data_IF_228275882953
#
_entry.id   IF_228275882953
#
_cell.length_a   1.000
_cell.length_b   1.000
_cell.length_c   1.000
_cell.angle_alpha   90.00
_cell.angle_beta   90.00
_cell.angle_gamma   90.00
#
_symmetry.space_group_name_H-M   'P 1'
#
loop_
_entity.id
_entity.type
_entity.pdbx_description
1 polymer ?
#
# COMPACT_ATOMS: atom_id res chain seq x y z
N UNK A 1 -9.89 66.43 -21.91
CA UNK A 1 -9.41 67.41 -22.94
C UNK A 1 -7.99 67.12 -23.17
N UNK A 2 -7.75 66.52 -24.03
CA UNK A 2 -7.79 66.36 -25.64
C UNK A 2 -7.42 64.89 -26.08
N UNK A 3 -8.07 63.55 -26.30
CA UNK A 3 -8.20 63.13 -28.12
C UNK A 3 -7.63 63.61 -28.95
N UNK A 4 -6.58 62.06 -29.08
CA UNK A 4 -6.75 61.76 -30.70
C UNK A 4 -5.95 62.28 -31.86
N UNK A 5 -5.63 61.21 -32.78
CA UNK A 5 -4.95 59.56 -32.94
C UNK A 5 -4.02 59.49 -34.02
N UNK A 6 -3.87 58.19 -34.98
CA UNK A 6 -3.08 57.68 -35.04
C UNK A 6 -2.30 57.65 -36.74
N UNK A 7 -1.08 56.81 -36.86
CA UNK A 7 -0.83 56.77 -38.14
C UNK A 7 -0.35 55.31 -38.68
N UNK A 8 -0.88 54.98 -39.80
CA UNK A 8 -0.44 54.06 -40.79
C UNK A 8 0.27 53.65 -41.67
N UNK A 9 0.54 52.59 -42.08
CA UNK A 9 1.79 52.78 -43.36
C UNK A 9 3.15 51.43 -42.88
N UNK A 10 3.55 50.75 -43.65
CA UNK A 10 3.16 49.79 -44.76
C UNK A 10 3.74 48.28 -44.53
N UNK A 11 3.62 47.67 -45.81
CA UNK A 11 4.06 46.06 -45.06
C UNK A 11 5.24 46.18 -46.52
N UNK A 12 6.30 45.47 -46.13
CA UNK A 12 7.32 44.40 -47.57
C UNK A 12 8.04 43.47 -46.86
N UNK A 13 7.51 42.01 -47.06
CA UNK A 13 8.12 40.92 -46.63
C UNK A 13 9.51 40.33 -46.95
N UNK A 14 9.95 38.60 -46.67
CA UNK A 14 10.57 38.22 -47.28
C UNK A 14 10.15 37.05 -48.01
N UNK A 15 10.74 36.20 -49.01
CA UNK A 15 10.12 35.52 -49.90
C UNK A 15 9.82 34.06 -49.86
N UNK A 16 9.11 33.30 -50.44
CA UNK A 16 8.82 32.14 -50.71
C UNK A 16 8.59 31.85 -52.17
N UNK A 17 9.47 30.45 -52.22
CA UNK A 17 9.72 29.42 -53.19
C UNK A 17 9.90 28.28 -52.42
N UNK A 18 8.73 27.36 -52.73
CA UNK A 18 8.56 26.61 -53.92
C UNK A 18 9.27 25.76 -54.36
N UNK A 19 9.05 24.50 -54.62
CA UNK A 19 8.32 23.43 -54.13
C UNK A 19 8.44 21.90 -54.23
N UNK A 20 7.95 20.48 -54.04
CA UNK A 20 7.95 19.71 -55.21
C UNK A 20 8.67 18.58 -53.62
N UNK A 21 7.73 17.60 -53.69
CA UNK A 21 7.84 16.27 -52.90
C UNK A 21 8.22 15.27 -53.19
N UNK A 22 8.53 14.15 -52.75
CA UNK A 22 8.76 12.97 -52.75
C UNK A 22 8.29 12.12 -51.82
N UNK A 23 7.88 10.80 -51.39
CA UNK A 23 7.51 9.97 -50.85
C UNK A 23 8.84 9.22 -50.37
N UNK A 24 9.32 8.58 -49.60
CA UNK A 24 10.27 7.37 -48.81
C UNK A 24 10.10 7.40 -47.57
N UNK A 25 9.80 6.16 -47.72
CA UNK A 25 10.05 4.94 -47.02
C UNK A 25 10.65 4.83 -45.19
N UNK A 26 10.35 3.60 -44.10
CA UNK A 26 10.18 3.50 -42.85
C UNK A 26 11.96 3.58 -42.31
N UNK A 27 12.45 5.06 -41.71
CA UNK A 27 13.72 4.93 -40.86
C UNK A 27 13.70 3.45 -40.04
N UNK A 28 15.04 3.08 -40.30
CA UNK A 28 15.12 2.03 -38.89
C UNK A 28 16.21 2.43 -37.71
N UNK A 29 15.83 1.75 -36.64
CA UNK A 29 16.88 1.90 -35.76
C UNK A 29 17.47 3.06 -34.86
N UNK A 30 16.44 3.08 -33.52
CA UNK A 30 17.46 3.46 -32.52
C UNK A 30 17.42 2.58 -31.78
N UNK A 31 18.35 2.25 -30.74
CA UNK A 31 19.07 0.88 -30.07
C UNK A 31 17.75 1.19 -28.61
N UNK A 32 17.16 0.30 -28.29
CA UNK A 32 16.68 -0.20 -26.81
C UNK A 32 17.87 0.03 -26.00
N UNK A 33 18.25 1.37 -25.25
CA UNK A 33 18.45 1.42 -23.75
C UNK A 33 18.38 0.13 -23.26
N UNK A 34 19.50 -0.79 -22.87
CA UNK A 34 19.38 -1.98 -21.85
C UNK A 34 19.25 -1.56 -20.86
N UNK A 35 18.80 -0.98 -20.05
CA UNK A 35 17.96 -0.86 -18.50
C UNK A 35 18.52 -2.38 -17.77
N UNK A 36 19.50 -3.01 -17.83
CA UNK A 36 19.61 -4.43 -16.90
C UNK A 36 18.86 -4.14 -15.86
N UNK A 37 17.73 -3.52 -14.85
CA UNK A 37 17.11 -3.94 -13.79
C UNK A 37 17.65 -4.85 -13.19
N UNK A 38 18.55 -5.12 -12.49
CA UNK A 38 19.00 -5.64 -11.33
C UNK A 38 17.67 -5.94 -10.40
N UNK A 39 17.22 -7.33 -10.32
CA UNK A 39 16.47 -7.56 -9.37
C UNK A 39 16.29 -7.21 -8.12
N UNK A 40 15.30 -6.30 -8.58
CA UNK A 40 14.72 -5.15 -7.20
C UNK A 40 13.65 -6.15 -6.71
N UNK A 41 13.88 -7.16 -5.51
CA UNK A 41 13.13 -7.74 -5.07
C UNK A 41 11.69 -7.25 -4.17
N UNK A 42 10.95 -7.61 -4.04
CA UNK A 42 9.73 -6.50 -4.18
C UNK A 42 10.69 -6.25 -2.45
N UNK A 43 9.83 -4.76 -2.42
CA UNK A 43 9.93 -4.08 -0.59
C UNK A 43 9.79 -4.63 0.46
N UNK A 44 9.27 -5.90 -0.02
CA UNK A 44 8.95 -6.47 1.57
C UNK A 44 10.17 -6.50 2.14
N UNK A 45 10.32 -5.82 3.00
CA UNK A 45 11.68 -5.51 4.01
C UNK A 45 11.20 -7.30 4.68
N UNK A 46 12.72 -7.96 4.86
CA UNK A 46 12.67 -9.32 4.91
C UNK A 46 12.56 -9.06 6.18
N UNK A 47 11.54 -9.05 6.87
CA UNK A 47 11.00 -9.65 8.19
C UNK A 47 11.09 -11.29 8.60
N UNK A 48 12.18 -11.41 8.87
CA UNK A 48 13.48 -12.35 9.71
C UNK A 48 12.58 -12.32 10.98
N UNK A 49 11.20 -12.70 11.08
CA UNK A 49 10.04 -13.09 12.14
C UNK A 49 10.32 -14.44 12.10
N UNK A 50 10.88 -14.72 12.95
CA UNK A 50 10.69 -16.42 13.75
C UNK A 50 9.77 -16.66 13.47
N UNK A 51 9.01 -17.34 13.01
CA UNK A 51 8.04 -18.05 12.80
C UNK A 51 7.92 -19.33 13.62
N UNK A 52 7.86 -19.27 14.80
CA UNK A 52 7.52 -19.92 15.58
C UNK A 52 6.36 -20.89 15.87
N UNK A 53 6.54 -22.20 14.99
CA UNK A 53 5.06 -22.32 14.79
C UNK A 53 4.46 -23.93 15.67
N UNK A 54 3.34 -23.34 15.96
CA UNK A 54 3.04 -24.21 17.26
C UNK A 54 1.47 -24.82 16.51
N UNK A 55 1.77 -26.03 16.72
CA UNK A 55 0.47 -27.11 15.77
C UNK A 55 -0.67 -26.98 16.32
N UNK A 56 -1.83 -26.52 15.82
CA UNK A 56 -2.97 -26.34 16.59
C UNK A 56 -3.18 -24.79 17.03
N UNK A 57 -2.28 -24.17 17.46
CA UNK A 57 -2.31 -22.54 18.44
C UNK A 57 -1.54 -21.88 16.96
N UNK A 58 -2.60 -20.21 16.91
CA UNK A 58 -2.45 -19.18 16.05
C UNK A 58 -1.20 -18.31 16.74
N UNK A 59 -0.48 -17.90 16.54
CA UNK A 59 0.97 -17.15 17.21
C UNK A 59 0.58 -15.53 16.34
N UNK A 60 0.79 -14.68 16.76
CA UNK A 60 0.56 -13.18 16.39
C UNK A 60 1.81 -12.30 16.83
N UNK A 61 2.52 -12.24 15.69
CA UNK A 61 3.55 -11.13 16.86
C UNK A 61 3.45 -10.00 16.04
N UNK A 62 2.45 -8.84 17.73
CA UNK A 62 1.78 -7.93 17.60
C UNK A 62 2.94 -6.78 16.61
N UNK A 63 3.93 -6.73 16.49
CA UNK A 63 5.16 -5.62 16.29
C UNK A 63 4.34 -5.72 14.75
N UNK A 64 4.68 -6.90 13.96
CA UNK A 64 4.59 -7.08 12.94
C UNK A 64 3.37 -6.82 12.26
N UNK A 65 2.46 -6.86 13.10
CA UNK A 65 1.09 -6.65 13.01
C UNK A 65 0.44 -5.35 13.07
N UNK A 66 1.22 -4.65 13.53
CA UNK A 66 1.45 -3.07 13.92
C UNK A 66 2.04 -2.33 13.08
N UNK A 67 2.79 -3.21 12.18
CA UNK A 67 3.48 -2.13 11.23
C UNK A 67 2.65 -2.37 9.60
N UNK A 68 2.02 -3.60 9.52
CA UNK A 68 0.72 -3.58 8.55
C UNK A 68 -0.63 -2.64 8.93
N UNK A 69 -1.03 -2.18 10.27
CA UNK A 69 -2.32 -1.74 10.72
C UNK A 69 -1.55 -0.41 10.56
N UNK A 70 -0.97 0.24 11.52
CA UNK A 70 -0.74 1.77 11.18
C UNK A 70 0.50 2.15 10.74
N UNK A 71 0.56 3.04 10.13
CA UNK A 71 1.47 4.32 9.65
C UNK A 71 1.71 4.92 10.54
N UNK A 72 3.36 4.56 11.00
CA UNK A 72 4.23 5.18 12.20
C UNK A 72 5.73 5.66 11.48
N UNK A 73 6.00 7.10 12.10
CA UNK A 73 7.82 7.03 11.70
C UNK A 73 8.57 6.17 12.82
N UNK A 74 8.19 5.85 13.76
CA UNK A 74 8.93 4.92 14.96
C UNK A 74 7.73 4.03 15.54
N UNK A 75 8.09 2.41 15.46
CA UNK A 75 7.07 1.59 15.67
C UNK A 75 7.26 1.12 17.50
N UNK A 76 8.51 1.95 18.60
CA UNK A 76 8.38 1.71 19.83
C UNK A 76 7.35 1.30 20.49
N UNK A 77 6.67 0.47 21.46
CA UNK A 77 5.92 0.14 21.92
C UNK A 77 5.26 1.19 22.55
N UNK A 78 5.95 1.89 23.10
CA UNK A 78 4.96 3.45 24.05
C UNK A 78 4.76 4.22 22.73
N UNK A 79 5.45 4.54 22.01
CA UNK A 79 4.70 4.89 20.64
C UNK A 79 3.16 4.36 19.95
N UNK A 80 3.58 2.84 19.73
CA UNK A 80 2.26 2.36 19.10
C UNK A 80 0.89 2.79 20.36
N UNK A 81 1.23 2.33 21.59
CA UNK A 81 0.14 2.87 22.27
C UNK A 81 -0.32 4.02 22.46
N UNK A 82 0.19 5.30 21.97
CA UNK A 82 0.11 6.24 22.36
C UNK A 82 -0.97 6.69 20.71
N UNK A 83 -0.55 5.82 19.86
CA UNK A 83 -0.96 6.31 18.26
C UNK A 83 -2.81 5.10 19.07
N UNK A 84 -2.74 4.48 19.48
CA UNK A 84 -3.38 3.42 19.03
C UNK A 84 -4.79 3.79 20.41
N UNK A 85 -4.31 3.79 21.38
CA UNK A 85 -4.79 4.19 22.46
C UNK A 85 -5.03 5.39 23.53
N UNK A 86 -4.13 6.44 22.44
CA UNK A 86 -4.10 8.05 22.77
C UNK A 86 -3.32 8.12 24.74
N UNK A 87 -3.27 6.74 25.10
CA UNK A 87 -2.92 6.87 26.44
C UNK A 87 -0.98 7.01 26.40
N UNK A 88 -0.34 7.97 27.25
CA UNK A 88 1.40 8.09 27.48
C UNK A 88 1.84 7.33 28.54
N UNK A 89 2.43 5.98 28.00
CA UNK A 89 3.50 4.95 28.99
C UNK A 89 4.70 5.66 29.39
N UNK A 90 5.32 5.49 30.19
CA UNK A 90 6.73 5.62 30.61
C UNK A 90 7.60 4.89 30.64
N UNK A 91 8.58 5.05 29.22
CA UNK A 91 9.86 3.82 29.13
C UNK A 91 10.76 4.34 30.30
N UNK A 92 10.54 2.53 30.84
CA UNK A 92 11.42 1.93 32.13
C UNK A 92 12.49 1.71 31.59
N UNK A 93 14.10 1.64 31.41
CA UNK A 93 14.62 1.32 30.99
C UNK A 93 15.34 -0.17 31.81
N UNK A 94 15.45 -1.68 31.03
CA UNK A 94 15.58 -2.67 31.28
C UNK A 94 16.42 -2.38 32.70
N UNK A 95 17.53 -2.29 33.11
CA UNK A 95 18.53 -2.35 34.07
C UNK A 95 17.62 -1.74 35.51
N UNK A 96 16.95 -0.97 35.53
CA UNK A 96 16.08 -0.05 36.21
C UNK A 96 15.14 -1.16 36.56
N UNK A 97 14.11 -2.22 35.49
CA UNK A 97 13.54 -3.39 35.99
C UNK A 97 14.25 -4.37 37.12
N UNK A 98 15.59 -4.69 36.54
CA UNK A 98 16.08 -5.82 37.05
C UNK A 98 16.61 -5.36 38.58
N UNK A 99 16.93 -3.98 38.76
CA UNK A 99 16.89 -3.21 40.20
C UNK A 99 15.91 -3.57 41.14
N UNK A 100 14.96 -3.25 40.26
CA UNK A 100 13.54 -3.12 41.65
C UNK A 100 12.96 -4.61 41.71
N UNK A 101 13.45 -5.78 40.79
CA UNK A 101 13.21 -6.88 40.75
C UNK A 101 14.23 -7.40 42.02
N UNK A 102 15.23 -7.17 41.82
CA UNK A 102 16.39 -7.50 43.07
C UNK A 102 16.33 -7.09 44.51
N UNK A 103 15.25 -6.23 44.12
CA UNK A 103 15.47 -5.08 45.45
C UNK A 103 14.80 -5.83 46.55
N UNK A 104 15.35 -6.03 48.02
CA UNK A 104 14.94 -6.63 49.40
C UNK A 104 13.79 -6.14 49.55
N UNK A 105 13.08 -4.79 48.98
CA UNK A 105 11.84 -4.77 49.56
C UNK A 105 10.82 -4.46 48.65
N UNK A 106 10.17 -5.02 49.20
CA UNK A 106 8.63 -6.11 48.44
C UNK A 106 8.17 -4.83 47.30
N UNK A 107 7.94 -3.49 47.73
CA UNK A 107 7.26 -2.56 47.04
C UNK A 107 7.93 -2.05 46.09
N UNK A 108 9.27 -2.52 45.57
CA UNK A 108 9.78 -2.01 44.03
C UNK A 108 10.11 -3.50 43.63
N UNK A 109 9.60 -4.55 44.47
CA UNK A 109 9.41 -5.88 43.15
C UNK A 109 8.39 -5.41 42.85
N UNK A 110 6.87 -5.21 43.64
CA UNK A 110 5.87 -5.13 42.94
C UNK A 110 5.79 -3.81 41.83
N UNK A 111 6.78 -3.14 42.27
CA UNK A 111 6.43 -1.93 40.85
C UNK A 111 6.85 -2.23 39.55
N UNK A 112 7.79 -3.45 39.44
CA UNK A 112 8.45 -4.20 38.60
C UNK A 112 7.45 -4.83 38.12
N UNK A 113 6.82 -5.84 38.60
CA UNK A 113 5.60 -6.90 38.25
C UNK A 113 4.53 -6.11 37.80
N UNK A 114 4.03 -5.13 38.28
CA UNK A 114 3.03 -3.89 37.70
C UNK A 114 3.23 -3.56 36.46
N UNK A 115 4.63 -2.75 36.32
CA UNK A 115 4.91 -2.86 35.32
C UNK A 115 4.62 -3.39 33.84
N UNK A 116 5.55 -4.49 34.15
CA UNK A 116 5.24 -5.35 33.25
C UNK A 116 3.91 -6.29 32.82
N UNK A 117 2.99 -6.69 34.23
CA UNK A 117 1.78 -6.86 34.01
C UNK A 117 0.79 -5.36 32.81
N UNK A 118 0.95 -4.06 33.56
CA UNK A 118 0.84 -3.24 32.34
C UNK A 118 0.87 -3.37 31.17
N UNK A 119 2.32 -3.57 30.38
CA UNK A 119 2.82 -3.68 28.94
C UNK A 119 1.88 -5.17 28.70
N UNK A 120 1.89 -5.90 29.34
CA UNK A 120 0.86 -7.10 28.86
C UNK A 120 -0.61 -7.05 28.53
N UNK A 121 -1.29 -6.32 29.47
CA UNK A 121 -2.54 -5.73 29.65
C UNK A 121 -3.16 -4.52 28.08
N UNK A 122 -1.76 -3.65 28.26
CA UNK A 122 -1.86 -3.09 27.17
C UNK A 122 -1.60 -4.00 25.21
N UNK A 123 -0.88 -4.52 25.71
CA UNK A 123 -1.20 -5.13 24.37
C UNK A 123 -2.36 -5.87 24.41
N UNK A 124 -3.07 -6.42 24.70
CA UNK A 124 -4.47 -7.25 24.36
C UNK A 124 -5.21 -5.90 24.68
N UNK A 125 -5.24 -5.04 25.08
CA UNK A 125 -5.95 -3.33 24.60
C UNK A 125 -6.02 -2.53 23.58
N UNK A 126 -4.43 -3.24 22.88
CA UNK A 126 -4.36 -2.47 21.26
C UNK A 126 -5.01 -3.50 20.49
N UNK A 127 -4.84 -4.74 21.01
CA UNK A 127 -5.52 -5.83 19.65
C UNK A 127 -7.15 -5.58 19.59
N UNK A 128 -7.57 -5.43 21.25
CA UNK A 128 -9.04 -5.19 21.22
C UNK A 128 -9.58 -3.74 20.42
N UNK A 129 -9.05 -2.71 20.73
CA UNK A 129 -9.21 -1.42 20.00
C UNK A 129 -9.06 -1.86 18.12
N UNK A 130 -8.33 -2.32 17.91
CA UNK A 130 -7.77 -2.41 16.75
C UNK A 130 -9.34 -3.42 15.89
N UNK A 131 -9.98 -4.06 16.87
CA UNK A 131 -10.83 -5.57 16.61
C UNK A 131 -9.99 -6.77 15.57
N UNK A 132 -8.83 -6.51 15.46
CA UNK A 132 -7.71 -7.04 14.77
C UNK A 132 -8.43 -8.75 14.42
N UNK A 133 -8.79 -9.23 15.63
CA UNK A 133 -9.15 -11.02 15.55
C UNK A 133 -10.53 -11.25 15.03
N UNK A 134 -11.42 -10.00 15.42
CA UNK A 134 -12.71 -10.27 14.55
C UNK A 134 -12.65 -9.92 13.01
N UNK A 135 -11.85 -8.76 12.94
CA UNK A 135 -11.82 -8.37 11.42
C UNK A 135 -11.22 -9.70 10.64
N UNK A 136 -10.14 -10.44 11.05
CA UNK A 136 -9.41 -11.28 10.06
C UNK A 136 -10.20 -12.22 10.23
N UNK A 137 -10.84 -12.71 11.54
CA UNK A 137 -11.54 -13.80 11.49
C UNK A 137 -12.78 -13.62 10.25
N UNK A 138 -13.36 -12.65 10.34
CA UNK A 138 -14.41 -12.18 9.17
C UNK A 138 -13.92 -12.09 7.72
N UNK A 139 -12.71 -11.75 7.30
CA UNK A 139 -12.31 -12.31 6.23
C UNK A 139 -12.07 -13.08 5.97
N UNK A 140 -11.44 -14.14 7.22
CA UNK A 140 -11.12 -15.65 6.49
C UNK A 140 -12.02 -16.30 6.47
N UNK A 141 -13.23 -16.15 6.81
CA UNK A 141 -14.86 -16.55 6.58
C UNK A 141 -14.91 -16.30 5.25
N UNK A 142 -14.83 -15.24 4.90
CA UNK A 142 -15.55 -14.09 3.84
C UNK A 142 -14.40 -14.84 2.38
N UNK A 143 -13.13 -14.78 2.41
CA UNK A 143 -12.56 -15.62 1.28
C UNK A 143 -12.47 -17.46 1.54
N UNK A 144 -12.47 -17.85 2.64
CA UNK A 144 -12.72 -19.33 2.80
C UNK A 144 -10.94 -19.49 2.47
N UNK A 145 -10.13 -18.91 3.56
CA UNK A 145 -8.93 -19.38 4.19
C UNK A 145 -8.73 -19.00 5.25
N UNK A 146 -7.45 -19.98 5.51
CA UNK A 146 -6.89 -20.02 6.88
C UNK A 146 -7.09 -18.85 7.83
N UNK A 147 -6.79 -18.52 9.03
CA UNK A 147 -6.82 -17.32 9.70
C UNK A 147 -5.60 -16.49 9.62
N UNK A 148 -4.32 -17.40 9.86
CA UNK A 148 -2.89 -16.85 9.73
C UNK A 148 -2.79 -16.52 8.15
N UNK A 149 -3.51 -17.20 7.58
CA UNK A 149 -2.67 -17.09 6.10
C UNK A 149 -3.56 -15.54 5.66
N UNK A 150 -4.78 -15.06 6.04
CA UNK A 150 -5.10 -13.31 5.93
C UNK A 150 -3.91 -12.58 5.87
N UNK A 151 -3.26 -13.19 7.28
CA UNK A 151 -1.83 -12.02 8.01
C UNK A 151 -0.66 -11.59 6.67
N UNK A 152 -0.71 -13.39 6.84
CA UNK A 152 0.99 -13.50 5.97
C UNK A 152 0.75 -13.95 4.74
N UNK A 153 -0.17 -13.63 4.04
CA UNK A 153 -0.67 -14.13 2.90
C UNK A 153 -0.78 -13.00 1.74
N UNK A 154 0.09 -12.63 0.47
CA UNK A 154 -0.86 -11.38 -0.03
C UNK A 154 -2.00 -11.62 -1.16
N UNK A 155 -2.50 -10.44 -1.74
CA UNK A 155 -3.28 -10.33 -2.04
C UNK A 155 -4.17 -11.17 -3.27
N UNK A 156 -2.97 -11.24 -3.75
CA UNK A 156 -3.06 -12.70 -4.87
C UNK A 156 -3.65 -13.71 -4.69
N UNK A 157 -3.17 -14.33 -3.37
CA UNK A 157 -3.89 -15.74 -2.79
C UNK A 157 -5.06 -15.56 -2.40
N UNK A 158 -5.36 -14.58 -2.18
CA UNK A 158 -7.33 -13.98 -2.04
C UNK A 158 -7.76 -14.39 -2.94
N UNK A 159 -7.45 -13.26 -3.98
CA UNK A 159 -8.47 -13.73 -5.01
C UNK A 159 -8.14 -14.93 -5.84
N UNK A 160 -7.15 -15.53 -5.33
CA UNK A 160 -7.51 -16.95 -6.22
C UNK A 160 -7.71 -17.87 -5.31
N UNK A 161 -7.94 -17.75 -4.39
CA UNK A 161 -9.06 -18.51 -3.22
C UNK A 161 -10.32 -18.63 -3.35
N UNK A 162 -10.68 -17.44 -3.75
CA UNK A 162 -12.58 -16.85 -3.73
C UNK A 162 -12.68 -17.65 -5.48
N UNK A 163 -11.58 -16.99 -6.59
CA UNK A 163 -12.24 -17.52 -7.52
C UNK A 163 -11.75 -19.11 -8.24
N UNK A 164 -10.94 -19.84 -7.58
CA UNK A 164 -11.23 -21.11 -7.50
C UNK A 164 -12.47 -22.02 -6.95
N UNK A 165 -12.96 -21.28 -6.06
CA UNK A 165 -14.21 -21.56 -5.33
C UNK A 165 -15.22 -21.33 -6.09
N UNK A 166 -15.32 -20.26 -6.98
CA UNK A 166 -16.13 -19.91 -7.78
C UNK A 166 -16.29 -20.53 -9.17
N UNK A 167 -14.74 -20.98 -9.79
CA UNK A 167 -14.76 -22.09 -10.72
C UNK A 167 -15.12 -23.09 -10.85
N UNK A 168 -15.00 -23.61 -9.59
CA UNK A 168 -15.42 -25.27 -9.33
C UNK A 168 -17.18 -25.00 -9.41
N UNK A 169 -17.52 -24.73 -8.30
CA UNK A 169 -19.20 -24.74 -8.36
C UNK A 169 -20.02 -24.48 -9.90
N UNK A 170 -19.17 -23.94 -11.11
CA UNK A 170 -19.17 -23.65 -12.13
C UNK A 170 -18.98 -24.65 -13.14
N UNK A 171 -18.38 -25.75 -12.61
CA UNK A 171 -17.30 -26.72 -13.48
C UNK A 171 -16.28 -26.04 -14.74
N UNK A 172 -15.82 -25.07 -14.16
CA UNK A 172 -14.41 -24.36 -15.08
C UNK A 172 -13.08 -25.10 -14.55
N UNK A 173 -11.97 -24.88 -15.33
CA UNK A 173 -10.52 -25.35 -15.00
C UNK A 173 -10.47 -24.48 -15.20
N UNK A 174 -9.33 -23.81 -13.83
CA UNK A 174 -8.11 -22.32 -13.86
C UNK A 174 -6.70 -23.14 -14.61
N UNK A 175 -6.41 -22.16 -15.73
CA UNK A 175 -5.15 -22.32 -16.19
C UNK A 175 -3.92 -21.73 -15.28
N UNK A 176 -3.23 -22.90 -15.27
CA UNK A 176 -1.73 -22.50 -14.05
C UNK A 176 -0.82 -22.54 -14.87
N UNK A 177 -0.49 -20.79 -15.60
CA UNK A 177 0.47 -20.19 -16.37
C UNK A 177 2.11 -20.49 -16.12
N UNK A 178 2.97 -21.02 -16.44
CA UNK A 178 4.55 -21.18 -16.18
C UNK A 178 4.95 -19.47 -16.17
N UNK A 179 6.07 -19.56 -15.25
CA UNK A 179 6.99 -18.04 -15.90
C UNK A 179 7.26 -17.54 -16.32
N UNK A 180 7.70 -18.74 -17.82
CA UNK A 180 7.96 -18.29 -18.76
C UNK A 180 6.73 -17.87 -19.69
N UNK A 181 5.75 -18.46 -19.41
CA UNK A 181 4.10 -18.02 -20.16
C UNK A 181 3.99 -16.58 -19.81
N UNK A 182 4.16 -16.07 -18.90
CA UNK A 182 3.66 -14.96 -17.73
C UNK A 182 4.78 -14.01 -18.35
N UNK A 183 6.10 -14.02 -18.81
CA UNK A 183 7.34 -13.59 -19.15
C UNK A 183 6.74 -12.82 -20.75
N UNK A 184 6.04 -13.68 -21.29
CA UNK A 184 6.20 -13.93 -22.45
C UNK A 184 4.88 -13.05 -23.20
N UNK A 185 3.84 -12.77 -22.23
CA UNK A 185 2.36 -11.80 -22.26
C UNK A 185 2.93 -10.36 -22.63
N UNK A 186 1.94 -9.92 -23.54
CA UNK A 186 1.90 -8.64 -24.01
C UNK A 186 2.15 -7.93 -23.08
N UNK A 187 2.86 -6.59 -23.22
CA UNK A 187 2.82 -5.72 -21.84
C UNK A 187 1.32 -5.20 -21.93
N UNK A 188 1.07 -3.80 -20.84
CA UNK A 188 -0.36 -3.59 -20.88
C UNK A 188 0.22 -2.25 -21.75
N UNK A 189 -0.58 -2.17 -22.05
CA UNK A 189 -1.04 -1.00 -23.01
C UNK A 189 -1.74 0.30 -22.92
N UNK A 190 -3.11 0.27 -21.46
CA UNK A 190 -3.45 0.76 -21.08
C UNK A 190 -3.14 1.65 -20.19
N UNK A 191 -3.15 2.94 -19.89
CA UNK A 191 -2.55 3.78 -19.27
C UNK A 191 -3.53 4.42 -18.70
N UNK A 192 -3.70 5.10 -16.66
CA UNK A 192 -4.64 5.61 -16.54
C UNK A 192 -4.33 6.98 -17.10
N UNK A 193 -5.43 7.95 -17.18
CA UNK A 193 -5.56 9.24 -17.66
C UNK A 193 -5.42 10.01 -16.55
N UNK A 194 -4.22 10.98 -16.53
CA UNK A 194 -4.27 11.83 -15.37
C UNK A 194 -3.73 13.42 -16.30
N UNK A 195 -4.96 14.09 -15.74
CA UNK A 195 -5.26 15.40 -16.12
C UNK A 195 -4.22 16.28 -15.43
N UNK A 196 -3.11 17.75 -16.24
CA UNK A 196 -2.43 18.51 -16.01
C UNK A 196 -3.07 19.65 -15.29
N UNK A 197 -2.48 19.28 -13.76
CA UNK A 197 -3.19 20.39 -12.90
C UNK A 197 -2.94 21.98 -13.00
N UNK A 198 -4.04 23.00 -13.29
CA UNK A 198 -3.87 24.29 -12.70
C UNK A 198 -2.98 24.64 -11.70
N UNK A 199 -1.47 25.17 -11.74
CA UNK A 199 -0.75 25.16 -10.65
C UNK A 199 -1.13 26.80 -10.29
N UNK A 200 -2.53 27.30 -9.38
CA UNK A 200 -2.75 28.27 -8.54
C UNK A 200 -3.09 28.14 -7.02
N UNK A 201 -3.13 29.20 -6.51
CA UNK A 201 -4.02 29.26 -5.33
C UNK A 201 -5.39 29.74 -5.88
N UNK A 202 -6.12 28.84 -5.62
CA UNK A 202 -7.65 28.83 -5.55
C UNK A 202 -8.23 29.75 -4.68
N UNK A 203 -8.87 31.16 -4.70
CA UNK A 203 -9.79 32.23 -4.07
C UNK A 203 -11.10 31.50 -3.67
N UNK A 204 -11.70 30.77 -5.02
CA UNK A 204 -13.17 30.20 -5.06
C UNK A 204 -12.67 28.84 -4.39
N UNK A 205 -14.23 28.73 -3.91
CA UNK A 205 -14.07 26.74 -3.03
C UNK A 205 -14.61 26.23 -4.72
N UNK A 206 -13.44 25.21 -4.38
CA UNK A 206 -13.44 24.05 -5.50
C UNK A 206 -14.23 22.80 -5.12
N UNK A 207 -15.29 22.20 -6.07
CA UNK A 207 -15.84 21.09 -5.73
C UNK A 207 -15.10 19.43 -6.24
N UNK A 208 -14.83 18.58 -5.27
CA UNK A 208 -13.92 17.93 -5.60
C UNK A 208 -15.51 16.37 -6.15
N UNK A 209 -15.22 16.13 -7.27
CA UNK A 209 -15.64 14.90 -7.81
C UNK A 209 -15.23 13.50 -7.88
N UNK A 210 -15.39 12.25 -7.10
CA UNK A 210 -15.11 11.23 -7.28
C UNK A 210 -15.58 9.85 -8.05
N UNK A 211 -15.58 9.06 -8.03
CA UNK A 211 -16.14 7.53 -8.29
C UNK A 211 -16.40 6.43 -7.31
N UNK A 212 -17.01 6.31 -6.91
CA UNK A 212 -17.05 4.95 -5.90
C UNK A 212 -17.31 3.65 -6.65
N UNK A 213 -15.97 3.27 -5.91
CA UNK A 213 -15.39 1.21 -7.03
C UNK A 213 -15.76 1.53 -8.38
N UNK A 214 -14.90 2.90 -8.76
CA UNK A 214 -14.57 2.75 -10.27
C UNK A 214 -14.70 1.48 -11.16
N UNK A 215 -13.11 0.93 -10.93
CA UNK A 215 -12.66 -0.56 -11.64
C UNK A 215 -13.64 -1.27 -11.48
N UNK A 216 -14.45 -2.08 -9.74
CA UNK A 216 -15.09 -3.60 -9.95
C UNK A 216 -16.58 -3.43 -10.53
N UNK A 217 -16.97 -1.37 -10.19
CA UNK A 217 -18.24 -1.26 -11.59
C UNK A 217 -18.36 -1.12 -12.88
N UNK A 218 -17.08 -0.62 -13.59
CA UNK A 218 -17.07 -1.13 -14.37
C UNK A 218 -16.84 -2.84 -14.99
N UNK A 219 -16.25 -3.17 -14.29
CA UNK A 219 -15.97 -4.74 -14.69
C UNK A 219 -17.56 -5.45 -14.58
N UNK A 220 -18.39 -5.15 -13.90
CA UNK A 220 -19.65 -5.75 -13.51
C UNK A 220 -20.24 -5.24 -14.69
N UNK A 221 -20.50 -4.11 -15.13
CA UNK A 221 -21.34 -3.00 -15.97
C UNK A 221 -20.94 -3.52 -17.28
N UNK A 222 -19.88 -3.76 -17.75
CA UNK A 222 -19.32 -4.08 -18.68
C UNK A 222 -18.94 -5.50 -19.29
N UNK A 223 -19.72 -6.22 -17.90
CA UNK A 223 -19.20 -7.74 -17.88
C UNK A 223 -17.84 -8.23 -18.54
N UNK A 224 -16.56 -7.65 -17.62
CA UNK A 224 -15.30 -8.10 -18.28
C UNK A 224 -15.07 -9.23 -17.30
#
# INVERSE_FOLDING_TARGET
>A
AHAVPPNNGERIPPPAAGGGGAATGPVPGFPAAGGGGSDEAPKGGTSMGQDMLCVGRVMLNLWEVMRGEVKLNIYTFENCVHAILQTRVPKVAHYQLSLWFNSPQKRDRWRALRHLAKRATLNLEMLEQLDLVGRTAELARTYGIDFTSVLTRGSQYRVEALMSRLAHSQNYLLVSPSREQVARQPAMACLPLVMEPESCMYSSPVVVLDFQSLYPSMMIAYNL
#
